data_IF_642129750674
#
_entry.id   IF_642129750674
#
_cell.length_a   1.000
_cell.length_b   1.000
_cell.length_c   1.000
_cell.angle_alpha   90.00
_cell.angle_beta   90.00
_cell.angle_gamma   90.00
#
_symmetry.space_group_name_H-M   'P 1'
#
loop_
_entity.id
_entity.type
_entity.pdbx_description
1 polymer ?
#
# COMPACT_ATOMS: atom_id res chain seq x y z
N UNK A 1 -75.84 -0.19 6.57
CA UNK A 1 -74.76 -0.30 5.56
C UNK A 1 -73.98 1.00 5.61
N UNK A 2 -72.88 0.81 5.40
CA UNK A 2 -71.62 1.82 5.60
C UNK A 2 -70.63 0.97 5.35
N UNK A 3 -69.74 0.68 4.31
CA UNK A 3 -68.15 0.00 3.90
C UNK A 3 -67.09 0.50 4.86
N UNK A 4 -66.77 -0.47 4.95
CA UNK A 4 -64.96 -0.69 5.70
C UNK A 4 -64.33 0.19 4.57
N UNK A 5 -62.83 1.06 5.54
CA UNK A 5 -62.10 1.34 5.13
C UNK A 5 -60.86 0.82 5.56
N UNK A 6 -60.17 0.16 5.45
CA UNK A 6 -59.25 -0.20 5.92
C UNK A 6 -58.12 0.16 5.32
N UNK A 7 -57.35 0.63 6.21
CA UNK A 7 -56.12 1.70 5.61
C UNK A 7 -54.78 1.01 5.71
N UNK A 8 -54.72 -0.10 4.57
CA UNK A 8 -53.24 -0.76 4.62
C UNK A 8 -51.82 0.20 4.73
N UNK A 9 -51.18 0.40 5.77
CA UNK A 9 -50.42 1.44 5.94
C UNK A 9 -49.09 0.26 5.40
N UNK A 10 -48.70 0.23 3.86
CA UNK A 10 -48.07 -0.69 3.54
C UNK A 10 -45.83 0.10 3.96
N UNK A 11 -45.49 -0.04 4.87
CA UNK A 11 -44.25 0.52 5.73
C UNK A 11 -43.24 -0.35 4.28
N UNK A 12 -42.66 0.64 2.98
CA UNK A 12 -41.90 0.53 2.42
C UNK A 12 -40.66 0.91 3.32
N UNK A 13 -40.01 0.17 3.96
CA UNK A 13 -38.47 0.59 4.86
C UNK A 13 -37.75 0.29 3.49
N UNK A 14 -37.52 0.94 2.80
CA UNK A 14 -36.21 1.20 1.54
C UNK A 14 -35.16 1.56 2.36
N UNK A 15 -34.79 0.60 3.36
CA UNK A 15 -33.02 0.59 3.90
C UNK A 15 -32.27 0.05 2.83
N UNK A 16 -32.57 0.54 1.76
CA UNK A 16 -31.08 0.52 0.52
C UNK A 16 -30.12 1.10 1.77
N UNK A 17 -29.31 0.01 2.09
CA UNK A 17 -28.02 0.35 3.12
C UNK A 17 -27.33 0.02 2.04
N UNK A 18 -26.79 1.40 0.91
CA UNK A 18 -25.45 0.97 0.08
C UNK A 18 -24.44 0.62 1.07
N UNK A 19 -24.19 -0.54 1.32
CA UNK A 19 -23.05 -0.64 2.10
C UNK A 19 -21.50 -0.13 0.79
N UNK A 20 -21.56 1.08 0.34
CA UNK A 20 -20.34 1.56 0.11
C UNK A 20 -19.27 1.25 0.97
N UNK A 21 -18.71 0.01 0.10
CA UNK A 21 -17.41 -0.54 1.02
C UNK A 21 -16.61 1.08 0.30
N UNK A 22 -16.47 1.22 1.80
CA UNK A 22 -15.26 2.58 2.13
C UNK A 22 -14.12 2.19 0.96
N UNK A 23 -14.08 2.55 -0.43
CA UNK A 23 -12.84 2.67 -1.42
C UNK A 23 -12.08 3.92 -0.35
N UNK A 24 -11.34 3.42 0.02
CA UNK A 24 -10.39 4.41 0.41
C UNK A 24 -9.85 4.70 -0.97
N UNK A 25 -10.75 6.18 -0.96
CA UNK A 25 -10.30 7.65 -1.84
C UNK A 25 -8.19 7.60 -2.03
N UNK A 26 -8.07 7.26 -3.62
CA UNK A 26 -6.62 7.70 -3.58
C UNK A 26 -5.79 6.07 -3.76
N UNK A 27 -6.25 5.42 -3.16
CA UNK A 27 -5.63 3.53 -3.31
C UNK A 27 -6.08 3.46 -5.18
N UNK A 28 -4.59 2.37 -5.80
CA UNK A 28 -4.87 2.04 -6.77
C UNK A 28 -4.06 0.51 -6.97
N UNK A 29 -4.20 -0.07 -7.83
CA UNK A 29 -3.92 -1.47 -8.50
C UNK A 29 -3.16 -0.83 -9.82
N UNK A 30 -2.26 -1.07 -9.82
CA UNK A 30 -1.23 -0.61 -11.26
C UNK A 30 -1.01 -2.16 -11.96
N UNK A 31 -0.70 -2.93 -11.12
CA UNK A 31 -0.15 -4.56 -12.08
C UNK A 31 -0.53 -5.66 -11.01
N UNK A 32 -1.13 -6.84 -10.96
CA UNK A 32 -1.20 -7.95 -10.30
C UNK A 32 -1.29 -9.18 -11.12
N UNK A 33 -0.32 -9.89 -11.06
CA UNK A 33 -0.83 -11.21 -11.52
C UNK A 33 -1.38 -12.08 -10.71
N UNK A 34 -2.15 -12.88 -11.49
CA UNK A 34 -3.15 -13.68 -10.84
C UNK A 34 -2.87 -15.17 -10.79
N UNK A 35 -1.93 -15.27 -11.32
CA UNK A 35 -1.31 -16.83 -12.03
C UNK A 35 -0.52 -17.30 -10.51
N UNK A 36 0.18 -16.48 -10.04
CA UNK A 36 1.21 -16.94 -9.17
C UNK A 36 0.73 -17.34 -7.75
N UNK A 37 1.06 -18.23 -6.99
CA UNK A 37 1.04 -18.40 -5.71
C UNK A 37 2.21 -18.30 -4.82
N UNK A 38 2.17 -17.69 -3.81
CA UNK A 38 2.64 -16.98 -3.04
C UNK A 38 2.59 -17.87 -1.66
N UNK A 39 4.30 -18.32 -1.27
CA UNK A 39 3.80 -18.80 0.23
C UNK A 39 3.55 -18.07 1.44
N UNK A 40 3.40 -18.86 2.49
CA UNK A 40 2.64 -18.07 3.66
C UNK A 40 4.15 -16.99 4.03
N UNK A 41 4.19 -15.72 3.72
CA UNK A 41 4.63 -14.64 3.86
C UNK A 41 5.08 -14.30 5.35
N UNK A 42 6.19 -14.43 5.80
CA UNK A 42 6.91 -14.70 7.27
C UNK A 42 7.67 -13.23 7.44
N UNK A 43 8.55 -13.13 6.54
CA UNK A 43 9.55 -12.36 6.28
C UNK A 43 9.62 -11.82 4.89
N UNK A 44 9.49 -10.13 4.57
CA UNK A 44 9.71 -9.13 3.52
C UNK A 44 11.00 -8.81 3.75
N UNK A 45 11.92 -9.02 2.84
CA UNK A 45 13.13 -7.89 2.54
C UNK A 45 12.12 -7.14 1.75
N UNK A 46 12.85 -5.58 2.18
CA UNK A 46 12.57 -4.49 2.33
C UNK A 46 13.55 -3.83 1.52
N UNK A 47 13.44 -2.63 0.83
CA UNK A 47 14.91 -1.61 0.15
C UNK A 47 14.10 -0.35 0.43
N UNK A 48 14.63 0.73 0.96
CA UNK A 48 14.66 2.57 1.15
C UNK A 48 13.86 2.31 -0.16
N UNK A 49 13.22 3.38 -0.15
CA UNK A 49 12.11 3.67 -0.86
C UNK A 49 13.01 4.62 -2.08
N UNK A 50 12.88 4.68 -3.73
CA UNK A 50 12.83 5.77 -4.03
C UNK A 50 12.32 6.58 -3.95
N UNK A 51 12.93 8.03 -3.82
CA UNK A 51 12.74 9.15 -3.35
C UNK A 51 12.65 10.43 -4.43
N UNK A 52 11.37 11.15 -5.14
CA UNK A 52 11.32 12.13 -6.13
C UNK A 52 10.32 13.21 -5.20
N UNK A 53 11.46 14.62 -5.71
CA UNK A 53 12.55 14.59 -5.90
C UNK A 53 13.68 14.12 -5.18
N UNK A 54 14.62 14.38 -6.18
CA UNK A 54 16.12 13.85 -5.31
C UNK A 54 16.31 14.71 -4.66
N UNK A 55 16.27 14.93 -3.29
CA UNK A 55 16.63 16.38 -2.17
C UNK A 55 17.42 15.30 -0.94
N UNK A 56 18.62 15.68 -0.35
CA UNK A 56 19.32 14.79 0.60
C UNK A 56 18.16 14.67 1.70
N UNK A 57 18.11 16.21 2.01
CA UNK A 57 17.05 16.16 3.15
C UNK A 57 16.22 15.63 3.83
N UNK A 58 15.49 15.02 2.47
CA UNK A 58 14.21 14.43 3.07
C UNK A 58 14.41 13.09 2.85
N UNK A 59 15.94 12.37 2.62
CA UNK A 59 15.43 11.05 2.17
C UNK A 59 15.65 9.94 3.85
N UNK A 60 16.51 10.43 4.57
CA UNK A 60 16.21 9.93 5.85
C UNK A 60 14.84 9.79 6.70
N UNK A 61 14.48 11.34 6.54
CA UNK A 61 12.74 11.10 7.52
C UNK A 61 11.53 10.48 6.40
N UNK A 62 11.99 10.35 4.96
CA UNK A 62 11.35 9.71 4.44
C UNK A 62 11.10 7.98 4.45
N UNK A 63 12.61 7.56 5.06
CA UNK A 63 13.17 6.23 5.48
C UNK A 63 12.38 5.78 6.43
N UNK A 64 12.63 6.91 7.55
CA UNK A 64 12.33 6.18 8.76
C UNK A 64 10.52 6.23 9.28
N UNK A 65 10.12 7.46 8.32
CA UNK A 65 8.61 7.34 8.47
C UNK A 65 8.15 5.84 7.57
N UNK A 66 8.40 5.48 6.29
CA UNK A 66 8.07 4.54 5.56
C UNK A 66 8.28 3.16 6.65
N UNK A 67 9.32 3.35 6.79
CA UNK A 67 9.68 1.28 7.47
C UNK A 67 9.13 1.62 8.76
N UNK A 68 8.66 2.83 9.38
CA UNK A 68 8.22 2.53 10.78
C UNK A 68 6.86 2.36 10.52
N UNK A 69 5.88 2.96 9.24
CA UNK A 69 4.56 2.55 8.39
C UNK A 69 4.46 1.22 8.73
N UNK A 70 5.47 0.56 7.67
CA UNK A 70 5.64 -0.69 6.82
C UNK A 70 5.81 -1.70 8.57
N UNK A 71 6.62 -1.53 9.12
CA UNK A 71 6.94 -2.39 10.30
C UNK A 71 5.73 -2.44 10.85
N UNK A 72 5.57 -1.17 11.37
CA UNK A 72 3.64 -1.47 12.23
C UNK A 72 2.77 -2.25 11.85
N UNK A 73 2.45 -1.94 10.44
CA UNK A 73 1.58 -2.67 9.39
C UNK A 73 1.83 -4.19 9.77
N UNK A 74 2.69 -4.60 9.60
CA UNK A 74 3.17 -6.14 9.38
C UNK A 74 2.66 -6.70 11.11
N UNK A 75 3.16 -6.17 12.05
CA UNK A 75 3.24 -6.70 13.28
C UNK A 75 1.75 -6.42 13.64
N UNK A 76 0.94 -5.66 13.45
CA UNK A 76 -0.37 -5.41 14.17
C UNK A 76 -1.33 -6.69 13.32
N UNK A 77 -1.14 -6.94 12.24
CA UNK A 77 -1.40 -8.37 11.45
C UNK A 77 -1.16 -9.29 11.65
N UNK A 78 0.18 -10.17 12.51
CA UNK A 78 1.20 -10.77 12.86
C UNK A 78 1.71 -11.88 11.34
N UNK A 79 1.56 -10.93 10.36
CA UNK A 79 1.85 -11.43 8.99
C UNK A 79 2.98 -11.21 8.51
N UNK A 80 3.89 -10.98 9.99
CA UNK A 80 5.82 -11.65 9.52
C UNK A 80 6.78 -10.30 9.94
N UNK A 81 8.00 -10.33 9.56
CA UNK A 81 9.16 -9.96 10.28
C UNK A 81 9.73 -8.95 8.65
N UNK A 82 9.94 -7.44 9.02
CA UNK A 82 10.47 -6.94 8.39
C UNK A 82 12.23 -6.91 7.86
N UNK A 83 13.01 -7.37 6.78
CA UNK A 83 14.29 -7.12 6.99
C UNK A 83 14.68 -6.05 5.89
N UNK A 84 15.10 -4.84 6.38
CA UNK A 84 15.43 -3.74 5.77
C UNK A 84 16.98 -3.85 5.20
N UNK A 85 17.09 -3.70 3.94
CA UNK A 85 18.44 -3.64 3.49
C UNK A 85 18.69 -2.30 3.16
N UNK A 86 19.40 -1.45 3.64
CA UNK A 86 20.19 -0.07 3.74
C UNK A 86 20.75 0.39 1.86
N UNK A 87 19.69 -0.05 0.91
CA UNK A 87 20.51 -0.09 -0.16
C UNK A 87 18.78 0.62 -1.32
N UNK A 88 18.88 1.60 -2.25
CA UNK A 88 18.17 1.84 -2.95
C UNK A 88 18.03 0.50 -3.75
N UNK A 89 16.50 0.15 -4.66
CA UNK A 89 16.71 -0.57 -5.96
C UNK A 89 15.95 0.43 -6.91
N UNK A 90 16.86 0.42 -8.03
CA UNK A 90 16.13 1.00 -8.71
C UNK A 90 14.14 0.99 -9.21
N UNK A 91 13.42 1.54 -9.14
CA UNK A 91 11.95 1.79 -9.23
C UNK A 91 11.79 0.96 -10.88
N UNK A 92 12.31 1.75 -11.45
CA UNK A 92 12.56 1.43 -13.34
C UNK A 92 12.69 0.37 -13.78
N UNK A 93 13.59 -0.06 -13.43
CA UNK A 93 14.78 -1.23 -14.00
C UNK A 93 15.20 -2.03 -12.62
N UNK A 94 14.26 -3.41 -12.58
CA UNK A 94 14.41 -3.95 -10.71
C UNK A 94 15.36 -5.00 -11.29
N UNK A 95 16.32 -5.04 -10.67
CA UNK A 95 17.46 -6.29 -10.53
C UNK A 95 16.89 -7.29 -10.21
N UNK A 96 15.89 -8.04 -11.09
CA UNK A 96 15.32 -9.72 -10.44
C UNK A 96 16.55 -10.78 -9.55
N UNK A 97 17.56 -10.67 -10.32
CA UNK A 97 18.69 -11.73 -9.74
C UNK A 97 19.17 -11.42 -8.17
N UNK A 98 19.32 -9.78 -8.01
CA UNK A 98 20.19 -9.46 -6.93
C UNK A 98 18.12 -9.81 -6.14
N UNK A 99 17.31 -9.64 -5.98
CA UNK A 99 16.18 -10.13 -5.49
C UNK A 99 16.19 -11.48 -5.10
N UNK A 100 16.28 -12.35 -5.86
CA UNK A 100 16.50 -13.77 -5.96
C UNK A 100 17.55 -13.87 -4.71
N UNK A 101 18.88 -13.54 -4.85
CA UNK A 101 19.91 -13.57 -4.09
C UNK A 101 19.54 -13.00 -2.59
N UNK A 102 19.18 -11.92 -2.49
CA UNK A 102 18.73 -11.30 -1.10
C UNK A 102 18.07 -11.79 -0.13
N UNK A 103 16.83 -12.18 -0.83
CA UNK A 103 15.56 -13.34 -0.51
C UNK A 103 16.20 -14.28 0.01
N UNK A 104 16.80 -15.39 -0.52
CA UNK A 104 18.00 -16.47 -0.42
C UNK A 104 18.65 -16.38 0.81
N UNK A 105 19.36 -15.05 0.96
CA UNK A 105 20.83 -14.96 1.87
C UNK A 105 19.86 -14.81 3.18
N UNK A 106 18.43 -14.04 3.03
CA UNK A 106 17.47 -13.45 4.46
C UNK A 106 16.91 -14.58 4.90
N UNK A 107 16.05 -15.86 4.05
CA UNK A 107 15.29 -16.36 3.91
C UNK A 107 13.91 -15.79 4.06
N UNK A 108 13.84 -15.06 3.01
CA UNK A 108 12.71 -14.01 2.76
C UNK A 108 11.52 -14.58 1.79
N UNK A 109 10.13 -14.95 1.82
CA UNK A 109 9.25 -15.06 0.90
C UNK A 109 9.19 -14.15 -0.69
N UNK A 110 9.69 -12.91 -0.22
CA UNK A 110 8.92 -12.09 -0.73
C UNK A 110 9.88 -10.51 -0.60
N UNK A 111 10.16 -9.64 -1.67
CA UNK A 111 11.00 -8.45 -1.80
C UNK A 111 9.75 -7.58 -1.85
N UNK A 112 9.89 -5.92 -1.13
CA UNK A 112 9.27 -5.05 -1.20
C UNK A 112 9.81 -3.83 -1.43
N UNK A 113 9.92 -3.75 -2.94
CA UNK A 113 10.55 -2.53 -3.82
C UNK A 113 9.74 -0.83 -3.86
N UNK A 114 9.60 0.11 -3.12
CA UNK A 114 8.70 1.43 -2.71
C UNK A 114 9.60 2.41 -3.68
N UNK A 115 8.51 3.13 -3.64
CA UNK A 115 8.92 4.71 -4.25
C UNK A 115 8.15 5.46 -3.53
N UNK A 116 8.67 6.89 -3.53
CA UNK A 116 7.94 7.99 -2.32
C UNK A 116 8.05 9.80 -3.37
N UNK A 117 6.98 9.74 -3.71
CA UNK A 117 7.02 10.98 -4.83
C UNK A 117 6.40 12.61 -3.99
N UNK A 118 6.92 12.68 -4.14
CA UNK A 118 6.37 14.44 -3.11
C UNK A 118 5.90 15.02 -4.26
N UNK A 119 4.35 15.91 -3.90
CA UNK A 119 3.71 16.48 -4.62
C UNK A 119 4.44 18.09 -4.60
N UNK A 120 5.07 19.05 -5.78
CA UNK A 120 5.40 20.27 -5.31
C UNK A 120 4.48 21.39 -5.41
N UNK A 121 3.93 22.15 -4.53
CA UNK A 121 3.45 22.97 -4.48
C UNK A 121 4.41 24.46 -4.72
N UNK A 122 3.96 25.28 -5.87
CA UNK A 122 4.20 26.87 -6.15
C UNK A 122 5.98 27.14 -5.87
N UNK A 123 6.70 28.70 -5.94
CA UNK A 123 7.54 29.00 -6.66
C UNK A 123 8.13 29.60 -5.37
N UNK A 124 9.59 28.78 -5.65
CA UNK A 124 10.67 29.22 -3.97
C UNK A 124 11.78 27.94 -4.50
N UNK A 125 12.74 28.02 -4.08
CA UNK A 125 13.67 26.54 -4.26
C UNK A 125 13.06 25.07 -3.07
N UNK A 126 12.07 25.56 -1.92
CA UNK A 126 11.75 24.22 -1.02
C UNK A 126 10.51 24.32 -0.35
N UNK A 127 9.32 24.57 -1.35
CA UNK A 127 7.91 24.41 -0.55
C UNK A 127 7.61 22.65 -1.43
N UNK A 128 7.47 21.84 -0.38
CA UNK A 128 6.95 20.75 -0.44
C UNK A 128 5.23 20.74 -0.59
N UNK A 129 4.55 19.78 -0.93
CA UNK A 129 3.37 19.49 0.00
C UNK A 129 3.63 18.61 0.71
N UNK A 130 2.59 18.77 1.53
CA UNK A 130 3.13 17.55 2.68
C UNK A 130 2.55 16.48 2.01
N UNK A 131 1.78 16.39 1.03
CA UNK A 131 1.08 15.27 -0.03
C UNK A 131 2.47 14.42 -1.04
N UNK A 132 1.86 13.41 -1.02
CA UNK A 132 2.46 12.05 -1.08
C UNK A 132 1.81 11.25 -2.03
N UNK A 133 2.51 10.26 -3.21
CA UNK A 133 2.23 9.31 -4.00
C UNK A 133 3.18 8.03 -3.34
N UNK A 134 2.54 7.23 -3.06
CA UNK A 134 3.69 6.12 -1.99
C UNK A 134 3.08 5.35 -3.05
N UNK A 135 3.93 4.18 -3.23
CA UNK A 135 3.70 3.28 -4.58
C UNK A 135 4.97 2.29 -3.80
N UNK A 136 4.42 1.16 -4.43
CA UNK A 136 5.47 -0.08 -4.10
C UNK A 136 5.06 -1.46 -5.04
N UNK A 137 6.08 -2.17 -5.44
CA UNK A 137 6.37 -3.79 -6.26
C UNK A 137 6.56 -4.31 -5.57
N UNK A 138 6.02 -5.90 -5.31
CA UNK A 138 6.26 -6.63 -4.29
C UNK A 138 6.64 -7.97 -5.78
N UNK A 139 7.70 -8.71 -5.48
CA UNK A 139 8.40 -9.71 -6.09
C UNK A 139 8.83 -11.02 -5.03
N UNK A 140 8.61 -12.20 -5.56
CA UNK A 140 8.18 -13.58 -4.60
C UNK A 140 10.09 -13.43 -4.74
N UNK A 141 10.25 -14.43 -3.71
CA UNK A 141 11.49 -15.02 -3.82
C UNK A 141 12.41 -15.86 -5.16
N UNK A 142 11.65 -15.87 -6.24
CA UNK A 142 11.99 -16.62 -7.24
C UNK A 142 12.15 -15.09 -8.77
N UNK A 143 12.05 -14.34 -7.83
CA UNK A 143 12.25 -12.61 -8.63
C UNK A 143 10.84 -12.80 -9.97
N UNK A 144 10.16 -13.28 -9.89
CA UNK A 144 8.68 -12.75 -10.32
C UNK A 144 7.66 -11.45 -9.64
N UNK A 145 7.26 -11.20 -10.68
CA UNK A 145 6.62 -9.79 -10.22
C UNK A 145 4.92 -9.96 -9.88
N UNK A 146 4.71 -9.72 -8.40
CA UNK A 146 3.14 -10.33 -8.20
C UNK A 146 2.63 -8.90 -8.48
N UNK A 147 2.43 -8.39 -7.82
CA UNK A 147 1.64 -7.07 -7.49
C UNK A 147 2.09 -5.38 -7.57
N UNK A 148 1.69 -4.27 -7.94
CA UNK A 148 1.80 -2.89 -7.80
C UNK A 148 0.84 -2.13 -7.50
N UNK A 149 0.49 -1.65 -6.41
CA UNK A 149 -0.16 -0.43 -5.66
C UNK A 149 0.29 0.51 -5.81
N UNK A 150 -0.37 1.82 -5.33
CA UNK A 150 -0.06 3.18 -5.12
C UNK A 150 -1.10 3.75 -3.88
N UNK A 151 -0.79 4.61 -3.32
CA UNK A 151 -1.84 5.27 -2.85
C UNK A 151 -1.55 6.60 -2.68
N UNK A 152 -2.12 7.68 -3.50
CA UNK A 152 -2.58 9.09 -3.24
C UNK A 152 -2.98 10.01 -2.34
N UNK A 153 -1.77 10.12 -1.50
CA UNK A 153 -2.18 11.09 -0.37
C UNK A 153 -3.03 12.29 -0.43
N UNK A 154 -2.97 13.43 -1.36
CA UNK A 154 -3.69 14.13 -2.19
C UNK A 154 -5.05 13.80 -2.29
N UNK A 155 -5.28 12.43 -2.93
CA UNK A 155 -6.79 11.94 -3.04
C UNK A 155 -7.34 11.40 -2.00
N UNK A 156 -6.54 10.81 -1.21
CA UNK A 156 -6.99 9.90 -0.04
C UNK A 156 -7.85 10.76 0.37
N UNK A 157 -6.98 11.72 0.87
CA UNK A 157 -7.13 12.62 2.13
C UNK A 157 -7.51 13.73 1.93
N UNK A 158 -8.58 14.54 1.35
CA UNK A 158 -8.65 16.08 0.91
C UNK A 158 -8.40 17.04 1.59
N UNK A 159 -8.27 16.68 2.99
CA UNK A 159 -7.42 17.33 4.53
C UNK A 159 -6.44 17.30 5.09
N UNK A 160 -4.82 17.21 4.50
CA UNK A 160 -3.95 16.81 5.43
C UNK A 160 -3.52 17.40 5.71
N UNK A 161 -3.84 18.12 7.15
CA UNK A 161 -3.99 18.80 8.23
C UNK A 161 -2.48 17.77 8.67
N UNK A 162 -0.73 17.94 8.72
CA UNK A 162 0.07 17.61 9.22
C UNK A 162 1.62 17.43 8.08
N UNK A 163 2.31 16.90 8.78
CA UNK A 163 3.86 17.15 8.28
C UNK A 163 3.98 16.23 7.20
N UNK A 164 4.66 16.51 6.47
CA UNK A 164 5.34 15.45 4.94
C UNK A 164 5.56 14.19 5.64
N UNK A 165 5.97 13.94 7.08
CA UNK A 165 6.33 12.61 7.81
C UNK A 165 4.79 11.71 7.83
N UNK A 166 4.06 12.09 8.02
CA UNK A 166 2.63 11.85 8.55
C UNK A 166 2.08 10.86 7.35
N UNK A 167 2.33 11.86 6.22
CA UNK A 167 1.64 11.39 4.58
C UNK A 167 2.40 10.39 4.01
N UNK A 168 4.02 10.31 4.13
CA UNK A 168 4.36 9.40 4.38
C UNK A 168 3.88 7.71 5.03
N UNK A 169 3.62 7.84 6.32
CA UNK A 169 3.42 7.22 6.97
C UNK A 169 1.67 6.55 6.46
N UNK A 170 1.14 7.14 6.33
CA UNK A 170 -0.20 7.52 6.09
C UNK A 170 -0.57 6.69 3.92
N UNK A 171 -0.10 7.36 3.32
CA UNK A 171 0.33 6.85 1.43
C UNK A 171 0.75 5.26 1.92
N UNK A 172 2.18 4.89 3.09
CA UNK A 172 2.40 3.38 3.05
C UNK A 172 1.48 2.68 3.50
N UNK A 173 0.73 2.72 4.63
CA UNK A 173 -0.56 2.30 5.03
C UNK A 173 -1.10 1.76 3.89
N UNK A 174 -1.94 2.91 3.37
CA UNK A 174 -2.51 2.95 2.23
C UNK A 174 -2.25 1.84 1.20
N UNK A 175 -1.44 2.11 0.67
CA UNK A 175 -0.79 1.05 -0.64
C UNK A 175 -0.61 -0.31 0.38
N UNK A 176 -0.26 -0.26 1.39
CA UNK A 176 -0.25 -1.50 2.03
C UNK A 176 -1.39 -2.59 2.16
N UNK A 177 -2.31 -1.63 2.79
CA UNK A 177 -3.94 -2.25 3.16
C UNK A 177 -4.26 -2.45 1.06
N UNK A 178 -3.76 -1.42 0.61
CA UNK A 178 -4.63 -1.87 -0.89
C UNK A 178 -3.80 -3.74 -1.18
N UNK A 179 -2.44 -3.26 -1.40
CA UNK A 179 -1.37 -4.61 -1.83
C UNK A 179 -2.64 -6.13 -0.95
N UNK A 180 -2.15 -6.01 0.72
CA UNK A 180 -2.76 -7.22 1.37
C UNK A 180 -4.39 -7.59 1.06
N UNK A 181 -5.11 -6.50 0.78
CA UNK A 181 -6.64 -6.51 0.19
C UNK A 181 -6.81 -7.45 -1.10
N UNK A 182 -6.22 -6.89 -2.64
CA UNK A 182 -6.04 -7.92 -3.71
C UNK A 182 -5.47 -9.34 -3.69
N UNK A 183 -4.21 -9.15 -2.58
CA UNK A 183 -3.82 -10.43 -2.86
C UNK A 183 -4.64 -11.47 -2.22
N UNK A 184 -5.39 -10.87 -0.88
CA UNK A 184 -6.58 -11.83 -0.58
C UNK A 184 -7.49 -12.47 -1.30
N UNK A 185 -8.18 -11.13 -2.18
CA UNK A 185 -9.35 -11.52 -3.06
C UNK A 185 -8.83 -12.56 -4.29
N UNK A 186 -7.82 -12.55 -4.49
CA UNK A 186 -7.14 -13.59 -4.93
C UNK A 186 -6.96 -15.00 -5.16
N UNK A 187 -6.84 -14.67 -3.74
CA UNK A 187 -6.13 -16.08 -2.92
C UNK A 187 -4.81 -16.17 -3.59
N UNK A 188 -4.14 -15.03 -3.54
CA UNK A 188 -2.74 -15.63 -3.74
C UNK A 188 -2.19 -15.86 -2.98
N UNK A 189 -2.48 -16.19 -1.53
CA UNK A 189 -1.45 -16.74 -0.51
C UNK A 189 -1.53 -18.16 -0.84
N UNK A 190 -0.51 -18.81 -0.79
CA UNK A 190 -0.80 -20.55 -0.34
C UNK A 190 -1.27 -21.07 0.97
N UNK A 191 -2.46 -20.72 1.96
CA UNK A 191 -2.32 -21.58 2.68
C UNK A 191 -1.30 -22.97 2.49
N UNK A 192 -0.54 -22.92 2.74
CA UNK A 192 -0.19 -24.74 2.44
C UNK A 192 -1.04 -25.63 3.35
N UNK A 193 -1.17 -26.81 2.33
CA UNK A 193 -1.36 -28.09 2.83
C UNK A 193 -0.47 -28.74 4.21
#
# INVERSE_FOLDING_TARGET
>A
MGMKKTLILIGISVSLICTIGCSAWGDSLSYLNKNIKIKKVKKVVYFNPVITPEIPEIYIPTYNAFYSAASDFLKDRNSGKILRVDCVMSYENIDTEYIKEICLNNNAEVALIPRVKYFKVGFGRYVFSNQVLVSAKLYDADGNFIIETSYDTYKGNARLLGNAENSVKIGTIGMLRKMNKEIRRYKLNSESL
#
